data_IF_783584898081
#
_entry.id   IF_783584898081
#
_cell.length_a   1.000
_cell.length_b   1.000
_cell.length_c   1.000
_cell.angle_alpha   90.00
_cell.angle_beta   90.00
_cell.angle_gamma   90.00
#
_symmetry.space_group_name_H-M   'P 1'
#
loop_
_entity.id
_entity.type
_entity.pdbx_description
1 polymer ?
#
# COMPACT_ATOMS: atom_id res chain seq x y z
N UNK A 1 29.25 -42.79 -14.20
CA UNK A 1 29.47 -43.49 -12.91
C UNK A 1 30.22 -42.68 -11.97
N UNK A 2 31.30 -41.58 -12.03
CA UNK A 2 31.98 -40.72 -11.14
C UNK A 2 31.03 -39.98 -10.57
N UNK A 3 30.50 -38.97 -11.51
CA UNK A 3 29.50 -38.34 -11.45
C UNK A 3 28.27 -38.52 -10.22
N UNK A 4 27.46 -39.49 -10.31
CA UNK A 4 26.49 -40.34 -9.46
C UNK A 4 27.14 -40.12 -8.17
N UNK A 5 28.52 -41.03 -8.45
CA UNK A 5 29.10 -41.31 -6.84
C UNK A 5 29.44 -39.75 -6.13
N UNK A 6 29.91 -39.18 -6.82
CA UNK A 6 29.89 -37.69 -5.98
C UNK A 6 28.81 -37.26 -5.61
N UNK A 7 28.02 -36.70 -6.29
CA UNK A 7 26.51 -36.66 -6.32
C UNK A 7 26.24 -37.08 -4.86
N UNK A 8 25.76 -38.54 -4.96
CA UNK A 8 24.95 -38.82 -4.07
C UNK A 8 26.00 -39.23 -2.42
N UNK A 9 28.03 -39.10 -2.36
CA UNK A 9 27.93 -39.13 -1.10
C UNK A 9 28.56 -37.95 -0.39
N UNK A 10 28.78 -36.82 -1.76
CA UNK A 10 29.51 -35.60 -1.32
C UNK A 10 29.03 -34.77 -1.50
N UNK A 11 26.99 -34.46 -1.94
CA UNK A 11 26.05 -33.17 -2.06
C UNK A 11 24.83 -33.92 -1.03
N UNK A 12 24.07 -35.10 -1.59
CA UNK A 12 22.83 -35.66 -1.11
C UNK A 12 22.85 -36.04 0.32
N UNK A 13 23.91 -37.06 0.53
CA UNK A 13 24.03 -37.48 1.99
C UNK A 13 24.71 -36.69 2.96
N UNK A 14 25.03 -35.87 3.02
CA UNK A 14 25.49 -34.95 3.95
C UNK A 14 24.13 -33.98 3.97
N UNK A 15 23.68 -33.35 3.16
CA UNK A 15 22.58 -32.40 3.19
C UNK A 15 21.33 -33.35 3.97
N UNK A 16 20.92 -34.65 3.37
CA UNK A 16 20.12 -35.42 4.32
C UNK A 16 20.45 -35.51 5.56
N UNK A 17 21.53 -35.74 6.08
CA UNK A 17 21.79 -36.05 7.20
C UNK A 17 22.10 -34.87 7.95
N UNK A 18 22.79 -33.39 7.77
CA UNK A 18 22.47 -32.26 8.48
C UNK A 18 21.11 -31.80 8.52
N UNK A 19 20.12 -32.23 7.62
CA UNK A 19 18.44 -31.62 7.81
C UNK A 19 17.75 -32.81 9.40
N UNK A 20 18.09 -34.02 8.76
CA UNK A 20 17.25 -34.71 10.03
C UNK A 20 18.29 -35.32 11.45
N UNK A 21 19.65 -34.13 11.50
CA UNK A 21 20.01 -34.79 12.68
C UNK A 21 21.11 -33.68 13.01
N UNK A 22 20.48 -32.13 13.18
CA UNK A 22 21.18 -31.57 12.96
C UNK A 22 22.04 -31.15 14.30
N UNK A 23 21.94 -31.63 15.25
CA UNK A 23 22.17 -31.46 16.62
C UNK A 23 23.75 -32.18 16.72
N UNK A 24 23.62 -33.59 15.98
CA UNK A 24 24.75 -34.61 16.46
C UNK A 24 25.69 -34.13 15.56
N UNK A 25 25.26 -33.59 13.97
CA UNK A 25 26.43 -33.75 13.10
C UNK A 25 26.81 -31.97 13.56
N UNK A 26 26.41 -31.17 13.84
CA UNK A 26 27.12 -29.73 14.68
C UNK A 26 27.85 -30.32 15.57
N UNK A 27 27.25 -30.87 16.50
CA UNK A 27 28.47 -31.34 17.81
C UNK A 27 29.64 -32.40 16.88
N UNK A 28 29.32 -33.07 16.14
CA UNK A 28 30.29 -34.29 15.49
C UNK A 28 31.45 -33.01 14.47
N UNK A 29 31.30 -32.60 13.96
CA UNK A 29 31.80 -30.85 13.13
C UNK A 29 32.14 -30.14 13.70
N UNK A 30 32.25 -29.63 14.72
CA UNK A 30 32.23 -28.57 15.58
C UNK A 30 33.89 -28.69 15.80
N UNK A 31 34.69 -29.75 16.55
CA UNK A 31 36.44 -30.10 16.53
C UNK A 31 36.69 -29.41 15.40
N UNK A 32 36.29 -29.60 14.16
CA UNK A 32 37.32 -30.06 13.19
C UNK A 32 36.67 -28.27 12.78
N UNK A 33 36.20 -27.71 12.71
CA UNK A 33 35.73 -26.17 12.48
C UNK A 33 35.98 -25.24 13.46
N UNK A 34 36.47 -25.33 15.04
CA UNK A 34 37.34 -25.09 15.64
C UNK A 34 38.51 -25.08 15.49
N UNK A 35 39.14 -26.13 15.09
CA UNK A 35 40.57 -26.24 14.24
C UNK A 35 40.64 -25.49 13.28
N UNK A 36 39.81 -25.25 12.34
CA UNK A 36 40.02 -24.83 10.67
C UNK A 36 39.92 -22.86 11.00
N UNK A 37 39.34 -22.99 12.18
CA UNK A 37 38.85 -21.01 12.80
C UNK A 37 39.82 -20.97 13.29
N UNK A 38 40.98 -21.91 14.15
CA UNK A 38 41.74 -21.27 15.04
C UNK A 38 43.07 -20.78 14.37
N UNK A 39 43.22 -22.24 13.07
CA UNK A 39 44.04 -21.96 12.40
C UNK A 39 43.81 -20.39 11.28
N UNK A 40 42.90 -20.49 10.48
CA UNK A 40 42.54 -19.44 10.25
C UNK A 40 42.68 -17.82 10.29
N UNK A 41 42.69 -17.89 12.10
CA UNK A 41 42.47 -16.53 12.82
C UNK A 41 43.68 -15.63 12.71
N UNK A 42 44.92 -16.28 12.46
CA UNK A 42 45.99 -14.89 12.23
C UNK A 42 45.54 -14.13 10.82
N UNK A 43 44.83 -15.18 9.82
CA UNK A 43 44.88 -14.27 8.49
C UNK A 43 43.66 -13.68 8.60
N UNK A 44 42.38 -13.63 8.84
CA UNK A 44 40.82 -12.90 9.20
C UNK A 44 41.76 -11.75 10.30
N UNK A 45 42.66 -11.71 10.85
CA UNK A 45 43.19 -11.04 11.79
C UNK A 45 44.07 -9.68 10.93
N UNK A 46 44.77 -10.19 9.72
CA UNK A 46 45.85 -9.61 8.80
C UNK A 46 44.10 -8.93 7.90
N UNK A 47 43.24 -9.86 7.42
CA UNK A 47 42.49 -9.03 6.65
C UNK A 47 41.83 -7.92 6.69
N UNK A 48 41.46 -7.89 8.24
CA UNK A 48 40.35 -7.31 8.92
C UNK A 48 41.70 -5.81 9.03
N UNK A 49 42.83 -6.03 9.48
CA UNK A 49 43.89 -4.63 10.03
C UNK A 49 43.84 -4.38 8.64
N UNK A 50 43.87 -4.80 7.27
CA UNK A 50 44.10 -4.26 5.61
C UNK A 50 42.52 -3.47 5.67
N UNK A 51 41.88 -4.33 5.78
CA UNK A 51 40.40 -3.87 5.86
C UNK A 51 40.23 -1.91 6.80
N UNK A 52 40.83 -1.84 7.57
CA UNK A 52 40.71 -0.79 8.46
C UNK A 52 41.82 0.18 8.13
N UNK A 53 42.96 -0.29 7.08
CA UNK A 53 43.74 0.79 6.81
C UNK A 53 42.95 1.46 5.35
N UNK A 54 42.69 0.33 4.86
CA UNK A 54 41.46 0.80 3.15
C UNK A 54 40.44 1.32 3.79
N UNK A 55 39.73 1.67 5.04
CA UNK A 55 38.54 2.47 4.99
C UNK A 55 38.98 3.19 5.47
N UNK A 56 40.50 3.73 6.32
CA UNK A 56 41.00 5.28 6.37
C UNK A 56 40.90 5.78 4.88
N UNK A 57 41.49 5.25 3.68
CA UNK A 57 40.96 5.95 2.55
C UNK A 57 39.66 6.22 1.92
N UNK A 58 39.39 4.92 1.57
CA UNK A 58 37.82 5.07 1.80
C UNK A 58 36.89 5.64 2.58
N UNK A 59 36.66 6.97 2.47
CA UNK A 59 35.55 7.62 3.50
C UNK A 59 33.88 6.91 2.74
N UNK A 60 33.79 5.85 3.07
CA UNK A 60 32.62 5.41 2.74
C UNK A 60 31.72 5.37 4.29
N UNK A 61 30.78 6.71 4.20
CA UNK A 61 29.87 6.70 4.74
C UNK A 61 28.88 5.55 4.93
N UNK A 62 29.63 3.85 5.37
CA UNK A 62 28.86 2.66 5.56
C UNK A 62 28.74 3.08 7.11
N UNK A 63 27.84 3.93 7.26
CA UNK A 63 26.72 3.68 8.54
C UNK A 63 26.02 2.57 8.63
N UNK A 64 26.76 1.58 9.55
CA UNK A 64 26.00 0.23 9.63
C UNK A 64 24.03 0.43 9.90
N UNK A 65 23.71 1.51 9.21
CA UNK A 65 22.08 1.95 9.42
C UNK A 65 21.40 0.66 8.29
N UNK A 66 20.90 0.35 9.11
CA UNK A 66 19.86 -1.20 8.13
C UNK A 66 19.43 -0.11 7.34
N UNK A 67 19.33 -0.64 5.90
CA UNK A 67 18.27 0.15 4.81
C UNK A 67 16.77 -0.26 5.11
N UNK A 68 15.66 0.50 4.53
CA UNK A 68 14.07 0.33 4.07
C UNK A 68 14.35 -0.92 3.49
N UNK A 69 15.04 -1.36 2.46
CA UNK A 69 14.99 -2.66 1.93
C UNK A 69 15.61 -3.51 2.28
N UNK A 70 16.65 -3.72 3.49
CA UNK A 70 16.91 -4.81 4.47
C UNK A 70 15.83 -5.17 5.54
N UNK A 71 15.11 -4.01 5.93
CA UNK A 71 14.07 -4.40 7.09
C UNK A 71 13.16 -4.54 6.28
N UNK A 72 12.64 -4.96 4.97
CA UNK A 72 11.16 -6.09 4.40
C UNK A 72 11.93 -7.01 3.89
N UNK A 73 13.36 -7.16 3.70
CA UNK A 73 13.88 -8.36 3.73
C UNK A 73 13.36 -9.20 4.79
N UNK A 74 13.59 -8.82 5.86
CA UNK A 74 13.92 -9.89 7.29
C UNK A 74 12.39 -9.96 7.49
N UNK A 75 11.76 -8.83 7.12
CA UNK A 75 9.82 -9.09 7.74
C UNK A 75 9.88 -10.43 6.52
N UNK A 76 9.84 -10.30 5.19
CA UNK A 76 9.66 -11.65 4.15
C UNK A 76 9.95 -12.72 5.01
N UNK A 77 11.64 -12.69 5.26
CA UNK A 77 12.22 -13.85 5.80
C UNK A 77 11.41 -14.31 6.95
N UNK A 78 11.19 -13.28 8.42
CA UNK A 78 9.74 -14.01 9.09
C UNK A 78 8.59 -14.37 8.64
N UNK A 79 7.86 -13.95 7.31
CA UNK A 79 6.55 -14.22 7.24
C UNK A 79 7.15 -15.97 6.31
N UNK A 80 7.85 -15.81 5.54
CA UNK A 80 8.00 -17.47 5.40
C UNK A 80 8.74 -18.42 6.07
N UNK A 81 9.13 -17.92 7.08
CA UNK A 81 9.62 -19.04 8.17
C UNK A 81 8.13 -19.03 9.53
N UNK A 82 7.40 -18.45 9.09
CA UNK A 82 6.08 -18.79 10.09
C UNK A 82 6.22 -18.09 11.08
N UNK A 83 6.69 -17.22 11.80
CA UNK A 83 7.02 -16.13 12.69
C UNK A 83 6.17 -15.23 12.76
N UNK A 84 5.70 -14.58 11.89
CA UNK A 84 4.78 -13.10 11.47
C UNK A 84 3.65 -13.94 10.33
N UNK A 85 2.54 -13.65 10.79
CA UNK A 85 1.24 -13.50 9.63
C UNK A 85 1.18 -12.74 8.36
N UNK A 86 0.77 -13.40 6.89
CA UNK A 86 0.25 -12.40 6.21
C UNK A 86 0.23 -11.15 6.62
N UNK A 87 -1.39 -10.97 7.58
CA UNK A 87 -1.35 -9.40 7.66
C UNK A 87 -0.11 -8.56 8.70
N UNK A 88 0.35 -9.08 9.56
CA UNK A 88 1.40 -8.43 10.47
C UNK A 88 2.66 -8.34 9.47
N UNK A 89 2.83 -8.98 8.39
CA UNK A 89 4.00 -8.44 7.48
C UNK A 89 3.93 -7.65 6.65
N UNK A 90 2.70 -7.25 6.31
CA UNK A 90 1.74 -5.88 5.18
C UNK A 90 1.60 -4.78 5.62
N UNK A 91 1.22 -5.40 7.52
CA UNK A 91 1.43 -3.98 8.28
C UNK A 91 2.46 -3.19 8.45
N UNK A 92 3.96 -3.97 8.70
CA UNK A 92 5.14 -3.25 8.98
C UNK A 92 5.53 -3.32 7.50
N UNK A 93 5.35 -3.63 6.44
CA UNK A 93 5.66 -3.17 5.18
C UNK A 93 5.23 -2.17 4.85
N UNK A 94 3.68 -1.63 4.91
CA UNK A 94 3.27 -0.69 5.25
C UNK A 94 3.44 0.65 6.04
N UNK A 95 3.82 0.05 7.22
CA UNK A 95 4.97 1.42 8.09
C UNK A 95 5.96 1.62 8.07
N UNK A 96 6.76 0.98 7.02
CA UNK A 96 8.18 1.00 6.87
C UNK A 96 7.49 2.42 5.73
N UNK A 97 6.89 2.08 4.42
CA UNK A 97 6.45 2.99 3.12
C UNK A 97 6.19 4.03 3.15
N UNK A 98 5.59 4.32 4.58
CA UNK A 98 4.08 5.40 4.96
C UNK A 98 4.87 6.84 4.53
N UNK A 99 6.23 6.81 4.93
CA UNK A 99 6.99 8.10 5.11
C UNK A 99 7.26 8.62 3.64
N UNK A 100 7.33 7.38 2.77
CA UNK A 100 7.70 7.94 1.23
C UNK A 100 6.16 8.44 0.27
N UNK A 101 4.84 7.46 1.08
CA UNK A 101 4.05 8.20 0.19
C UNK A 101 3.44 9.54 0.07
N UNK A 102 3.23 9.94 -0.87
CA UNK A 102 2.95 11.46 -1.51
C UNK A 102 1.23 11.37 -1.35
N UNK A 103 0.87 12.27 -1.12
CA UNK A 103 -1.32 12.82 -1.29
C UNK A 103 -1.66 12.68 -2.86
N UNK A 104 -0.99 12.69 -3.53
CA UNK A 104 -1.14 12.48 -4.62
C UNK A 104 -1.22 10.95 -5.34
N UNK A 105 -0.83 10.23 -4.54
CA UNK A 105 -1.17 8.87 -4.97
C UNK A 105 -2.33 8.07 -4.77
N UNK A 106 -2.82 8.72 -3.13
CA UNK A 106 -3.69 8.09 -2.79
C UNK A 106 -5.41 9.01 -2.24
N UNK A 107 -5.21 10.51 -3.41
CA UNK A 107 -5.82 11.01 -3.01
C UNK A 107 -7.27 11.06 -3.91
N UNK A 108 -8.55 11.11 -3.28
CA UNK A 108 -9.98 10.99 -4.22
C UNK A 108 -9.75 12.27 -5.12
N UNK A 109 -9.72 12.35 -6.50
CA UNK A 109 -9.72 12.92 -7.27
C UNK A 109 -10.94 14.33 -7.83
N UNK A 110 -10.91 15.37 -8.40
CA UNK A 110 -11.79 15.86 -8.52
C UNK A 110 -13.12 15.96 -8.87
N UNK A 111 -13.20 14.79 -9.94
CA UNK A 111 -14.10 14.35 -10.72
C UNK A 111 -14.86 13.54 -10.07
N UNK A 112 -14.45 12.97 -8.71
CA UNK A 112 -15.04 11.72 -7.92
C UNK A 112 -15.40 12.74 -6.51
N UNK A 113 -15.18 13.35 -6.68
CA UNK A 113 -15.73 14.42 -4.85
C UNK A 113 -17.13 15.39 -5.07
N UNK A 114 -17.87 14.35 -4.33
CA UNK A 114 -19.37 15.35 -4.01
C UNK A 114 -18.97 16.48 -3.48
N UNK A 115 -19.22 17.45 -3.72
CA UNK A 115 -18.95 18.90 -3.20
C UNK A 115 -20.45 19.57 -3.60
N UNK A 116 -20.88 20.70 -2.75
CA UNK A 116 -22.06 21.66 -2.87
C UNK A 116 -21.88 22.95 -3.22
N UNK A 117 -22.41 23.72 -3.69
CA UNK A 117 -22.28 25.43 -3.94
C UNK A 117 -22.38 25.77 -2.74
N UNK A 118 -22.51 27.29 -2.44
CA UNK A 118 -21.99 27.70 -1.29
C UNK A 118 -23.59 28.56 -1.07
N UNK A 119 -24.47 28.27 -2.44
CA UNK A 119 -25.90 29.13 -2.72
C UNK A 119 -26.53 28.02 -2.70
N UNK A 120 -26.22 26.42 -2.26
CA UNK A 120 -27.34 25.75 -2.31
C UNK A 120 -28.39 25.79 -1.12
N UNK A 121 -29.86 25.29 -1.37
CA UNK A 121 -30.75 25.38 -0.54
C UNK A 121 -30.33 24.18 0.73
N UNK A 122 -31.28 24.58 1.93
CA UNK A 122 -30.86 23.60 2.73
C UNK A 122 -31.49 22.17 2.71
N UNK A 123 -32.62 22.50 1.76
CA UNK A 123 -33.42 21.21 1.39
C UNK A 123 -32.89 20.16 0.57
N UNK A 124 -31.96 20.98 -0.52
CA UNK A 124 -31.12 19.86 -1.13
C UNK A 124 -29.46 19.32 -0.90
N UNK A 125 -29.61 20.83 0.25
CA UNK A 125 -27.62 19.63 0.91
C UNK A 125 -28.29 18.56 2.06
N UNK A 126 -29.81 18.80 2.32
CA UNK A 126 -30.16 17.56 3.23
C UNK A 126 -30.17 16.49 2.61
N UNK A 127 -31.06 16.54 0.92
CA UNK A 127 -30.80 15.28 0.15
C UNK A 127 -29.37 14.78 -0.56
N UNK A 128 -28.26 16.10 -0.49
CA UNK A 128 -27.22 15.42 -0.57
C UNK A 128 -26.22 14.81 0.47
N UNK A 129 -26.57 14.80 1.50
CA UNK A 129 -26.21 14.22 2.79
C UNK A 129 -26.77 12.94 2.44
N UNK A 130 -28.07 12.79 2.24
CA UNK A 130 -28.75 11.59 2.87
C UNK A 130 -28.43 10.58 1.58
N UNK A 131 -28.03 11.31 0.02
CA UNK A 131 -28.33 10.32 -1.13
C UNK A 131 -26.31 9.96 -0.96
N UNK A 132 -25.36 10.46 -0.44
CA UNK A 132 -23.85 10.26 -0.28
C UNK A 132 -23.72 9.38 0.77
N UNK A 133 -24.34 9.52 1.65
CA UNK A 133 -24.09 9.30 3.01
C UNK A 133 -22.32 9.29 3.42
N UNK A 134 -21.97 11.06 3.51
CA UNK A 134 -20.72 10.91 3.27
C UNK A 134 -21.02 12.43 5.11
N UNK A 135 -20.28 12.02 5.88
CA UNK A 135 -19.87 13.05 7.06
C UNK A 135 -19.43 14.05 6.82
N UNK A 136 -19.20 14.68 5.63
CA UNK A 136 -18.50 16.13 5.33
C UNK A 136 -18.79 16.50 3.79
N UNK A 137 -19.16 17.31 3.44
CA UNK A 137 -19.09 17.60 2.31
C UNK A 137 -18.26 18.63 1.87
N UNK A 138 -17.31 19.07 0.68
CA UNK A 138 -16.63 20.29 0.20
C UNK A 138 -17.67 20.92 0.13
N UNK A 139 -17.43 22.54 0.20
CA UNK A 139 -18.30 23.26 0.15
C UNK A 139 -17.36 24.80 -1.05
N UNK A 140 -17.64 24.53 -2.55
CA UNK A 140 -17.13 25.40 -3.32
C UNK A 140 -18.01 26.75 -3.87
N UNK A 141 -17.28 27.91 -4.32
CA UNK A 141 -17.77 28.98 -4.56
C UNK A 141 -18.21 28.94 -6.27
N UNK A 142 -18.89 29.64 -7.28
CA UNK A 142 -18.74 29.43 -8.55
C UNK A 142 -17.90 27.87 -9.08
N UNK A 143 -17.05 27.34 -8.57
CA UNK A 143 -16.73 26.47 -9.38
C UNK A 143 -15.98 25.41 -8.47
N UNK A 144 -15.70 24.17 -8.86
CA UNK A 144 -15.21 23.02 -7.80
C UNK A 144 -13.97 22.98 -7.62
N UNK A 145 -13.06 23.76 -8.53
CA UNK A 145 -11.72 24.51 -8.18
C UNK A 145 -11.82 25.69 -6.73
N UNK A 146 -12.40 25.58 -6.52
CA UNK A 146 -12.62 27.33 -5.49
C UNK A 146 -13.23 26.36 -4.31
N UNK A 147 -12.56 25.56 -3.80
CA UNK A 147 -13.35 25.02 -2.25
C UNK A 147 -13.06 26.52 -1.41
N UNK A 148 -14.10 26.78 -0.64
CA UNK A 148 -14.08 27.45 0.41
C UNK A 148 -14.20 27.03 2.16
N UNK A 149 -14.35 26.22 2.18
CA UNK A 149 -14.82 24.83 3.35
C UNK A 149 -15.46 23.81 3.15
N UNK A 150 -15.51 23.50 4.68
CA UNK A 150 -16.60 22.05 4.64
C UNK A 150 -17.81 22.20 5.49
N UNK A 151 -18.65 20.96 5.20
CA UNK A 151 -20.26 21.39 5.67
C UNK A 151 -20.35 19.82 6.15
N UNK A 152 -20.56 20.29 7.99
CA UNK A 152 -20.80 18.54 8.68
C UNK A 152 -21.90 18.22 8.66
N UNK A 153 -21.87 17.19 8.10
CA UNK A 153 -23.60 16.47 8.49
C UNK A 153 -24.26 16.93 9.82
N UNK A 154 -23.43 16.15 10.89
CA UNK A 154 -23.90 16.60 12.39
C UNK A 154 -24.28 18.26 12.68
N UNK A 155 -23.19 19.00 12.28
CA UNK A 155 -23.23 20.41 12.53
C UNK A 155 -24.78 20.93 11.24
N UNK A 156 -25.00 20.49 10.61
CA UNK A 156 -26.06 20.99 9.63
C UNK A 156 -27.37 20.48 10.45
N UNK A 157 -27.45 19.02 10.80
CA UNK A 157 -28.75 18.81 11.45
C UNK A 157 -29.11 19.61 12.41
N UNK A 158 -28.04 19.51 13.34
CA UNK A 158 -28.05 20.58 14.78
C UNK A 158 -28.94 22.00 14.88
N UNK A 159 -28.48 22.75 13.53
CA UNK A 159 -28.41 23.93 13.37
C UNK A 159 -29.93 24.17 12.43
N UNK A 160 -30.45 23.05 11.72
CA UNK A 160 -31.94 22.97 11.62
C UNK A 160 -32.82 22.64 12.52
N UNK A 161 -32.82 22.02 13.23
CA UNK A 161 -33.13 21.98 14.26
C UNK A 161 -33.51 23.75 14.97
N UNK A 162 -32.48 24.48 15.07
CA UNK A 162 -32.52 25.91 15.17
C UNK A 162 -33.61 26.94 14.72
N UNK A 163 -33.84 26.27 13.71
CA UNK A 163 -34.84 27.20 12.53
C UNK A 163 -34.25 28.51 11.88
N UNK A 164 -32.76 28.85 12.26
CA UNK A 164 -32.44 29.96 12.39
C UNK A 164 -30.72 30.38 11.33
N UNK A 165 -30.68 29.53 10.70
CA UNK A 165 -29.34 29.25 9.95
C UNK A 165 -29.09 29.01 8.61
N UNK A 166 -28.41 30.41 8.31
CA UNK A 166 -27.68 29.99 6.82
C UNK A 166 -26.58 29.38 6.38
N UNK A 167 -26.52 29.10 5.03
CA UNK A 167 -25.21 28.30 4.53
C UNK A 167 -24.02 28.62 5.04
N UNK A 168 -23.79 29.76 5.40
CA UNK A 168 -22.50 30.53 5.52
C UNK A 168 -22.30 30.17 6.44
N UNK A 169 -23.27 30.01 7.96
CA UNK A 169 -22.97 29.87 9.59
C UNK A 169 -22.25 28.60 9.26
N UNK A 170 -22.71 27.23 8.40
CA UNK A 170 -22.24 25.76 8.56
C UNK A 170 -20.72 25.91 7.90
N UNK A 171 -20.50 26.68 7.49
CA UNK A 171 -18.96 26.46 6.47
C UNK A 171 -18.24 26.51 7.49
N UNK A 172 -17.22 25.10 7.76
CA UNK A 172 -16.29 25.37 8.76
C UNK A 172 -14.87 25.47 7.43
N UNK A 173 -13.67 26.10 8.13
CA UNK A 173 -12.45 25.96 7.73
C UNK A 173 -11.81 24.87 7.27
N UNK A 174 -11.21 24.23 6.41
CA UNK A 174 -10.15 23.38 6.04
C UNK A 174 -9.05 23.67 5.94
N UNK A 175 -8.19 22.11 5.39
CA UNK A 175 -7.31 22.78 5.46
C UNK A 175 -6.90 22.49 4.24
N UNK A 176 -5.19 22.97 3.56
CA UNK A 176 -4.80 22.90 2.41
C UNK A 176 -3.58 22.44 2.12
N UNK A 177 -3.20 21.41 1.31
CA UNK A 177 -2.24 20.85 0.82
C UNK A 177 -1.69 20.58 -0.38
N UNK A 178 -0.77 19.89 -0.22
CA UNK A 178 -0.06 19.81 -2.39
C UNK A 178 -0.19 18.38 -2.56
N UNK A 179 -0.12 17.87 -3.98
CA UNK A 179 0.11 16.62 -3.75
C UNK A 179 0.71 15.70 -3.42
N UNK A 180 2.44 17.05 -3.86
CA UNK A 180 3.45 16.35 -3.45
C UNK A 180 4.39 16.64 -1.65
N UNK A 181 2.90 16.73 -0.65
CA UNK A 181 3.43 16.57 0.72
C UNK A 181 3.33 15.17 0.60
N UNK A 182 3.99 14.83 1.82
CA UNK A 182 3.83 13.05 2.24
C UNK A 182 2.87 12.76 3.24
N UNK A 183 2.18 12.20 2.80
CA UNK A 183 0.77 11.61 3.50
C UNK A 183 1.22 11.61 5.52
N UNK A 184 2.40 11.31 5.65
CA UNK A 184 2.56 11.15 7.31
C UNK A 184 2.80 12.55 8.22
N UNK A 185 3.29 13.63 6.88
CA UNK A 185 3.13 15.01 7.38
C UNK A 185 2.00 15.56 7.40
N UNK A 186 1.12 15.30 6.65
CA UNK A 186 -0.46 15.78 6.58
C UNK A 186 -1.14 14.99 7.63
N UNK A 187 -0.63 13.53 7.94
CA UNK A 187 -1.39 13.01 8.84
C UNK A 187 -1.59 13.35 10.53
N UNK A 188 -0.10 14.29 10.82
CA UNK A 188 0.30 15.00 11.81
C UNK A 188 -0.46 16.40 11.91
N UNK A 189 -0.22 17.26 10.62
CA UNK A 189 -0.92 18.36 10.46
C UNK A 189 -2.69 17.94 10.71
N UNK A 190 -3.19 17.09 10.02
CA UNK A 190 -4.78 17.13 10.11
C UNK A 190 -5.01 16.98 11.78
N UNK A 191 -4.29 15.75 12.53
CA UNK A 191 -4.54 15.36 14.28
C UNK A 191 -4.31 16.95 14.87
N UNK A 192 -3.26 17.87 14.72
CA UNK A 192 -2.58 18.55 15.58
C UNK A 192 -4.32 19.86 15.23
N UNK A 193 -4.32 19.68 14.12
CA UNK A 193 -5.21 21.02 13.87
C UNK A 193 -7.06 20.37 14.00
N UNK A 194 -7.15 19.21 14.29
CA UNK A 194 -8.43 18.28 14.75
C UNK A 194 -9.28 18.13 13.01
N UNK A 195 -8.32 18.29 12.06
CA UNK A 195 -9.43 17.94 10.88
C UNK A 195 -9.20 16.70 10.55
N UNK A 196 -10.46 16.45 9.79
CA UNK A 196 -10.43 15.10 9.43
C UNK A 196 -10.37 14.95 7.86
N UNK A 197 -10.40 16.13 6.97
CA UNK A 197 -10.35 15.56 5.68
C UNK A 197 -9.25 17.52 5.05
N UNK A 198 -8.52 17.19 4.07
CA UNK A 198 -8.05 18.20 3.29
C UNK A 198 -8.23 18.12 2.22
N UNK A 199 -8.44 19.51 1.30
CA UNK A 199 -7.87 20.18 0.18
C UNK A 199 -7.39 20.21 -0.24
N UNK A 200 -6.59 18.91 -1.96
CA UNK A 200 -5.59 19.32 -2.53
C UNK A 200 -5.32 20.19 -3.49
N UNK A 201 -4.75 20.91 -3.51
CA UNK A 201 -4.36 22.23 -4.76
C UNK A 201 -3.39 21.95 -5.57
N UNK A 202 -3.55 22.44 -6.74
CA UNK A 202 -2.55 22.31 -7.90
C UNK A 202 -1.50 23.72 -7.52
N UNK A 203 -0.41 23.68 -8.04
CA UNK A 203 0.77 24.71 -8.68
C UNK A 203 -0.20 26.45 -9.16
N UNK A 204 -1.55 26.17 -9.50
CA UNK A 204 -1.91 27.56 -9.95
C UNK A 204 -3.47 27.83 -8.63
N UNK A 205 -3.70 26.92 -8.11
CA UNK A 205 -4.73 26.97 -6.66
C UNK A 205 -6.07 26.31 -7.10
N UNK A 206 -5.97 25.92 -8.41
CA UNK A 206 -7.02 24.83 -8.29
C UNK A 206 -7.29 23.54 -7.66
N UNK A 207 -8.35 22.85 -7.48
CA UNK A 207 -8.25 22.02 -6.76
C UNK A 207 -8.15 20.69 -7.60
N UNK A 208 -7.24 20.08 -7.28
CA UNK A 208 -7.07 17.98 -7.55
C UNK A 208 -7.84 17.12 -7.09
N UNK A 209 -8.05 17.63 -5.87
CA UNK A 209 -8.91 16.74 -5.51
C UNK A 209 -8.92 16.91 -3.38
N UNK A 210 -9.70 15.81 -2.93
CA UNK A 210 -9.57 15.74 -1.50
C UNK A 210 -8.96 14.68 -0.76
N UNK A 211 -8.49 14.50 0.45
CA UNK A 211 -8.12 13.76 1.22
C UNK A 211 -8.59 13.56 2.33
N UNK A 212 -8.99 12.45 3.21
CA UNK A 212 -9.51 12.29 4.35
C UNK A 212 -8.61 12.13 5.44
N UNK A 213 -8.63 11.61 6.83
CA UNK A 213 -8.39 10.85 7.55
C UNK A 213 -8.16 9.20 7.22
N UNK A 214 -9.23 9.44 7.37
CA UNK A 214 -9.58 7.46 6.57
C UNK A 214 -8.63 7.11 5.87
N UNK A 215 -8.64 7.87 4.66
CA UNK A 215 -7.82 7.06 3.22
C UNK A 215 -6.13 6.89 3.92
N UNK A 216 -5.32 8.28 4.20
CA UNK A 216 -4.05 8.18 4.97
C UNK A 216 -3.95 6.79 6.06
N UNK A 217 -5.20 6.16 7.05
CA UNK A 217 -4.92 5.50 7.58
C UNK A 217 -4.89 3.91 7.63
N UNK A 218 -5.87 3.83 5.98
CA UNK A 218 -6.37 2.72 5.06
C UNK A 218 -4.58 2.48 4.64
N UNK A 219 -3.53 3.33 4.54
CA UNK A 219 -2.49 2.88 3.62
C UNK A 219 -1.32 2.40 4.85
N UNK A 220 -1.87 2.51 5.98
CA UNK A 220 -1.08 1.47 7.28
C UNK A 220 -1.60 0.65 6.96
N UNK A 221 -3.27 0.10 7.42
CA UNK A 221 -4.13 -0.91 8.14
C UNK A 221 -4.76 -1.93 6.79
N UNK A 222 -4.31 -1.59 5.61
CA UNK A 222 -5.48 -1.76 4.48
C UNK A 222 -6.77 -1.59 4.79
N UNK A 223 -7.09 -2.02 3.54
CA UNK A 223 -8.92 -1.57 3.74
C UNK A 223 -9.70 -2.23 5.00
N UNK A 224 -10.10 -1.04 5.30
CA UNK A 224 -11.24 -1.30 6.56
C UNK A 224 -12.50 -1.54 6.32
N UNK A 225 -13.14 -3.28 6.47
CA UNK A 225 -14.44 -3.53 6.54
C UNK A 225 -15.04 -2.83 7.13
N UNK A 226 -16.15 -1.77 6.87
CA UNK A 226 -17.06 -1.29 7.39
C UNK A 226 -17.79 -2.63 7.94
N UNK A 227 -18.74 -2.46 9.33
CA UNK A 227 -20.15 -3.88 9.40
C UNK A 227 -21.06 -3.40 7.82
N UNK A 228 -21.22 -2.46 7.10
CA UNK A 228 -22.34 -2.29 6.10
C UNK A 228 -21.18 -2.97 5.08
N UNK A 229 -20.00 -2.78 4.63
CA UNK A 229 -19.82 -3.07 3.27
C UNK A 229 -19.87 -4.67 2.78
N UNK A 230 -21.00 -4.61 1.86
CA UNK A 230 -20.89 -6.22 1.56
C UNK A 230 -19.60 -6.31 0.56
N UNK A 231 -19.28 -7.39 1.47
CA UNK A 231 -17.96 -8.25 0.44
C UNK A 231 -17.91 -8.42 -0.65
N UNK A 232 -17.62 -7.56 -1.20
CA UNK A 232 -17.52 -7.71 -2.83
C UNK A 232 -16.76 -8.42 -3.05
N UNK A 233 -17.20 -10.04 -3.19
CA UNK A 233 -16.37 -11.23 -3.39
C UNK A 233 -15.79 -11.30 -4.93
N UNK A 234 -14.63 -10.99 -4.90
CA UNK A 234 -14.09 -10.51 -6.24
C UNK A 234 -14.33 -12.20 -7.17
N UNK A 235 -14.56 -13.02 -6.44
CA UNK A 235 -15.06 -14.44 -7.38
C UNK A 235 -16.40 -14.91 -6.96
N UNK A 236 -17.89 -14.55 -7.61
CA UNK A 236 -18.71 -14.96 -7.57
C UNK A 236 -19.12 -16.04 -8.30
N UNK A 237 -19.48 -17.16 -7.91
CA UNK A 237 -20.09 -18.19 -8.71
C UNK A 237 -21.87 -17.93 -9.02
N UNK A 238 -22.04 -17.83 -10.38
CA UNK A 238 -23.24 -17.62 -10.51
C UNK A 238 -24.14 -19.22 -10.78
N UNK A 239 -25.52 -18.80 -10.84
CA UNK A 239 -26.45 -20.44 -10.69
C UNK A 239 -26.41 -20.96 -12.08
N UNK A 240 -25.94 -20.76 -13.03
CA UNK A 240 -25.82 -20.95 -14.39
C UNK A 240 -24.01 -21.75 -14.57
N UNK A 241 -23.96 -21.75 -13.44
CA UNK A 241 -22.26 -22.10 -13.37
C UNK A 241 -20.74 -21.21 -13.92
N UNK A 242 -21.87 -19.82 -14.37
CA UNK A 242 -20.50 -18.91 -15.21
C UNK A 242 -20.14 -18.29 -13.59
N UNK A 243 -18.87 -17.22 -13.90
CA UNK A 243 -18.14 -16.33 -12.84
C UNK A 243 -18.44 -15.02 -12.75
N UNK A 244 -18.54 -14.07 -12.33
CA UNK A 244 -18.70 -13.19 -11.94
C UNK A 244 -17.24 -12.44 -11.24
N UNK A 245 -16.44 -12.08 -12.03
CA UNK A 245 -15.21 -11.48 -11.35
C UNK A 245 -14.91 -9.95 -11.76
N UNK A 246 -14.68 -9.77 -10.60
CA UNK A 246 -14.14 -8.29 -10.36
C UNK A 246 -12.97 -7.79 -11.28
N UNK A 247 -12.92 -6.80 -12.15
CA UNK A 247 -11.91 -6.51 -12.55
C UNK A 247 -10.97 -6.09 -12.12
N UNK A 248 -10.88 -5.68 -10.93
CA UNK A 248 -9.62 -5.31 -10.05
C UNK A 248 -9.35 -6.47 -8.89
N UNK A 249 -9.43 -7.64 -9.44
CA UNK A 249 -9.03 -9.15 -8.62
C UNK A 249 -7.70 -9.54 -9.79
N UNK A 250 -7.02 -9.56 -8.83
CA UNK A 250 -5.75 -10.15 -9.11
C UNK A 250 -5.58 -11.46 -10.04
N UNK A 251 -4.52 -11.61 -11.16
CA UNK A 251 -4.54 -12.54 -12.39
C UNK A 251 -4.61 -14.21 -11.72
N UNK A 252 -3.61 -13.64 -10.65
CA UNK A 252 -3.32 -15.20 -9.87
C UNK A 252 -4.08 -15.61 -9.07
N UNK A 253 -4.83 -15.05 -8.42
CA UNK A 253 -6.24 -15.47 -7.79
C UNK A 253 -7.65 -15.90 -8.44
N UNK A 254 -7.42 -15.35 -10.23
CA UNK A 254 -8.44 -15.64 -10.77
C UNK A 254 -7.87 -17.28 -10.75
N UNK A 255 -6.75 -17.38 -11.65
CA UNK A 255 -6.06 -18.78 -11.70
C UNK A 255 -5.93 -20.02 -10.63
N UNK A 256 -6.01 -19.85 -9.95
CA UNK A 256 -6.00 -20.52 -8.37
C UNK A 256 -7.44 -20.77 -8.18
N UNK A 257 -8.57 -19.80 -7.88
CA UNK A 257 -10.13 -20.03 -7.68
C UNK A 257 -10.81 -20.73 -8.57
N UNK A 258 -10.44 -20.77 -10.42
CA UNK A 258 -10.64 -21.18 -11.27
C UNK A 258 -9.90 -22.44 -11.53
N UNK A 259 -9.27 -23.23 -10.96
CA UNK A 259 -8.62 -24.12 -11.41
C UNK A 259 -7.74 -24.49 -12.95
N UNK A 260 -7.14 -23.28 -12.78
CA UNK A 260 -6.91 -23.40 -14.50
C UNK A 260 -5.19 -23.22 -13.93
N UNK A 261 -4.09 -23.60 -15.38
CA UNK A 261 -2.89 -23.81 -14.96
C UNK A 261 -2.74 -22.12 -15.74
N UNK A 262 -1.41 -21.72 -14.51
CA UNK A 262 -0.94 -20.56 -14.54
C UNK A 262 -0.06 -20.06 -16.53
N UNK A 263 -0.31 -19.11 -16.51
CA UNK A 263 0.17 -18.71 -18.33
C UNK A 263 1.04 -17.85 -18.16
N UNK A 264 2.56 -18.40 -18.13
CA UNK A 264 3.81 -17.77 -18.12
C UNK A 264 4.24 -16.07 -19.04
N UNK A 265 2.93 -16.22 -20.17
CA UNK A 265 3.17 -15.29 -20.84
C UNK A 265 2.03 -13.92 -20.77
N UNK A 266 1.43 -14.18 -19.59
CA UNK A 266 0.62 -13.13 -19.01
C UNK A 266 1.88 -11.80 -18.03
N UNK A 267 1.55 -10.56 -18.35
CA UNK A 267 2.01 -9.79 -17.86
C UNK A 267 1.08 -8.76 -16.91
N UNK A 268 0.12 -9.08 -16.93
CA UNK A 268 -0.83 -8.23 -16.41
C UNK A 268 -1.35 -8.96 -15.13
N UNK A 269 -1.03 -8.17 -13.91
CA UNK A 269 -1.66 -8.51 -12.71
C UNK A 269 -3.41 -8.37 -12.25
N UNK A 270 -3.75 -7.49 -13.15
CA UNK A 270 -5.23 -7.45 -13.06
C UNK A 270 -5.95 -8.30 -14.21
N UNK A 271 -7.20 -8.95 -13.80
CA UNK A 271 -8.27 -9.55 -15.02
C UNK A 271 -8.96 -8.27 -16.06
N UNK A 272 -8.87 -6.82 -15.49
CA UNK A 272 -9.01 -6.49 -16.53
C UNK A 272 -8.01 -6.09 -17.53
N UNK A 273 -6.81 -5.83 -16.90
CA UNK A 273 -5.45 -6.15 -17.73
C UNK A 273 -5.26 -7.23 -18.58
N UNK A 274 -5.59 -8.29 -18.51
CA UNK A 274 -5.93 -9.49 -18.71
C UNK A 274 -6.80 -9.19 -19.45
N UNK A 275 -7.54 -9.36 -19.44
CA UNK A 275 -9.31 -9.28 -20.43
C UNK A 275 -8.54 -7.86 -21.51
N UNK A 276 -7.68 -7.21 -21.65
CA UNK A 276 -6.81 -6.05 -22.08
C UNK A 276 -6.35 -6.61 -23.04
N UNK A 277 -5.54 -7.28 -22.48
CA UNK A 277 -3.94 -8.04 -23.13
C UNK A 277 -4.96 -9.10 -24.31
N UNK A 278 -5.86 -10.05 -23.93
CA UNK A 278 -6.55 -11.15 -24.56
C UNK A 278 -7.38 -10.62 -25.49
N UNK A 279 -8.05 -9.40 -25.35
CA UNK A 279 -8.85 -9.12 -26.39
C UNK A 279 -8.25 -8.00 -27.26
N UNK A 280 -7.14 -7.31 -27.16
CA UNK A 280 -6.54 -6.51 -28.24
C UNK A 280 -7.13 -5.08 -28.63
N UNK A 281 -8.08 -4.89 -27.50
CA UNK A 281 -9.22 -3.48 -27.48
C UNK A 281 -9.04 -2.29 -27.38
N UNK A 282 -7.44 -1.97 -27.02
CA UNK A 282 -7.30 -1.09 -26.47
C UNK A 282 -6.79 -0.08 -27.98
N UNK A 283 -7.18 0.04 -29.15
CA UNK A 283 -6.75 0.70 -30.53
C UNK A 283 -7.50 0.37 -31.64
N UNK A 284 -8.89 0.44 -31.00
CA UNK A 284 -10.06 1.29 -31.99
C UNK A 284 -11.02 1.84 -31.85
N UNK A 285 -10.26 3.19 -30.98
CA UNK A 285 -10.88 4.60 -30.86
C UNK A 285 -10.60 5.04 -32.48
N UNK A 286 -11.39 5.61 -33.58
CA UNK A 286 -11.07 6.00 -34.59
C UNK A 286 -10.99 7.54 -34.35
N UNK A 287 -9.60 7.86 -34.61
CA UNK A 287 -9.30 9.73 -34.58
C UNK A 287 -10.11 10.22 -34.98
N UNK A 288 -10.70 11.44 -34.43
CA UNK A 288 -11.82 12.19 -34.72
C UNK A 288 -10.68 13.37 -35.88
N UNK A 289 -10.40 12.53 -36.29
CA UNK A 289 -9.87 13.84 -37.49
C UNK A 289 -9.48 12.80 -38.91
N UNK A 290 -10.61 12.28 -39.46
CA UNK A 290 -11.15 12.95 -41.27
C UNK A 290 -12.55 12.88 -41.46
#
# INVERSE_FOLDING_TARGET
MLTVVVLIFGEVTPKTLAKEMPETIATAVSPVLSLLLTLFTPLTWLFSQWKKLLGHFVHSSESDAITEGELITMVSEAENDGELTDRESQLIRSAIEFDDVEVEEILTPRVDVVAVEDDISLEELAQTFAESGYSRLPVYHDTVDNIIGVVHEKDFYIARLKKTVTMEDLIAPTLYTTGSTQISQLLRTLREQHHHMAVVVDEYGGTEGIITLEDILEELVGEIWDEHDEATEDFRQQSDGSWLVSGSASVDDLYETLGLPEDEDIDSNTVNGLVQEKTCLLYTSPSPRD
#
